data_IF_146925265780
#
_entry.id   IF_146925265780
#
_cell.length_a   1.000
_cell.length_b   1.000
_cell.length_c   1.000
_cell.angle_alpha   90.00
_cell.angle_beta   90.00
_cell.angle_gamma   90.00
#
_symmetry.space_group_name_H-M   'P 1'
#
loop_
_entity.id
_entity.type
_entity.pdbx_description
1 polymer ?
#
# COMPACT_ATOMS: atom_id res chain seq x y z
N UNK A 1 29.65 16.88 73.79
CA UNK A 1 30.48 16.40 72.72
C UNK A 1 30.06 17.09 71.30
N UNK A 2 30.16 17.69 70.74
CA UNK A 2 30.51 18.43 69.80
C UNK A 2 29.65 17.84 68.24
N UNK A 3 29.21 19.06 67.45
CA UNK A 3 29.32 20.23 67.31
C UNK A 3 28.22 20.56 66.21
N UNK A 4 27.48 21.98 66.70
CA UNK A 4 27.08 22.56 65.87
C UNK A 4 27.41 23.38 64.27
N UNK A 5 26.71 24.20 63.54
CA UNK A 5 27.19 24.90 62.63
C UNK A 5 26.62 24.45 61.34
N UNK A 6 25.83 24.74 60.30
CA UNK A 6 25.53 26.07 59.70
C UNK A 6 23.94 25.83 59.07
N UNK A 7 22.94 26.37 59.35
CA UNK A 7 22.12 27.31 58.81
C UNK A 7 22.31 28.06 56.96
N UNK A 8 21.04 28.01 56.77
CA UNK A 8 20.49 29.01 55.46
C UNK A 8 20.94 29.02 53.93
N UNK A 9 19.77 28.92 53.45
CA UNK A 9 19.62 29.74 51.76
C UNK A 9 19.91 28.35 51.14
N UNK A 10 19.11 28.31 49.86
CA UNK A 10 18.34 29.53 49.14
C UNK A 10 17.01 28.61 48.25
N UNK A 11 15.77 29.38 48.14
CA UNK A 11 14.67 29.18 47.00
C UNK A 11 14.81 28.32 45.76
N UNK A 12 14.25 27.33 45.96
CA UNK A 12 12.43 28.26 45.31
C UNK A 12 13.22 27.82 43.38
N UNK A 13 13.55 26.66 42.60
CA UNK A 13 13.45 26.69 41.43
C UNK A 13 13.32 25.49 40.90
N UNK A 14 12.17 25.20 40.31
CA UNK A 14 12.30 24.55 39.11
C UNK A 14 12.46 22.92 38.99
N UNK A 15 11.11 22.15 39.20
CA UNK A 15 9.86 22.27 37.91
C UNK A 15 10.41 21.89 36.81
N UNK A 16 11.28 22.22 36.48
CA UNK A 16 11.99 22.04 34.89
C UNK A 16 12.40 20.59 34.41
N UNK A 17 13.49 20.13 36.01
CA UNK A 17 14.25 18.47 35.64
C UNK A 17 13.31 17.35 35.38
N UNK A 18 12.07 17.55 36.13
CA UNK A 18 11.28 16.27 35.71
C UNK A 18 10.07 16.38 34.37
N UNK A 19 10.19 17.44 33.19
CA UNK A 19 9.89 17.59 32.48
C UNK A 19 10.86 17.32 31.16
N UNK A 20 11.79 17.35 30.91
CA UNK A 20 12.61 16.55 30.11
C UNK A 20 13.02 14.87 29.99
N UNK A 21 12.25 13.67 30.67
CA UNK A 21 11.87 12.88 30.94
C UNK A 21 10.62 12.07 30.21
N UNK A 22 9.57 13.62 30.37
CA UNK A 22 8.45 13.29 29.49
C UNK A 22 8.42 13.87 28.14
N UNK A 23 9.38 14.18 27.19
CA UNK A 23 9.63 15.20 26.21
C UNK A 23 9.94 14.03 25.37
N UNK A 24 11.01 12.86 26.02
CA UNK A 24 11.32 11.70 25.23
C UNK A 24 10.28 10.61 24.60
N UNK A 25 9.14 10.67 25.18
CA UNK A 25 7.87 9.91 24.71
C UNK A 25 7.23 10.38 23.43
N UNK A 26 7.48 11.08 23.09
CA UNK A 26 6.43 11.60 22.04
C UNK A 26 6.73 12.14 20.58
N UNK A 27 8.58 11.34 20.40
CA UNK A 27 9.07 11.50 19.14
C UNK A 27 8.68 10.48 18.56
N UNK A 28 8.29 9.42 18.87
CA UNK A 28 7.72 8.07 18.06
C UNK A 28 6.52 7.76 17.23
N UNK A 29 6.53 9.43 16.86
CA UNK A 29 5.41 9.45 15.96
C UNK A 29 6.08 8.75 14.51
N UNK A 30 6.86 7.42 14.20
CA UNK A 30 7.14 6.68 12.66
C UNK A 30 5.75 6.85 12.23
N UNK A 31 5.91 7.86 11.30
CA UNK A 31 4.58 7.76 9.99
C UNK A 31 5.24 6.53 9.22
N UNK A 32 4.22 5.93 9.40
CA UNK A 32 4.52 4.24 8.48
C UNK A 32 3.63 5.06 7.63
N UNK A 33 4.67 5.25 5.87
CA UNK A 33 3.91 5.56 4.69
C UNK A 33 3.03 4.50 4.60
N UNK A 34 1.79 5.02 4.54
CA UNK A 34 -0.10 4.46 4.23
C UNK A 34 0.57 4.09 2.64
N UNK A 35 1.12 3.62 1.51
CA UNK A 35 0.69 3.19 0.62
C UNK A 35 -0.85 2.94 0.73
N UNK A 36 -1.43 4.08 -0.48
CA UNK A 36 -2.99 4.01 -0.49
C UNK A 36 -3.57 2.94 -1.19
N UNK A 37 -3.97 2.28 -0.63
CA UNK A 37 -5.25 0.94 -1.73
C UNK A 37 -6.27 2.08 -2.09
N UNK A 38 -6.38 1.83 -3.42
CA UNK A 38 -7.27 2.67 -3.83
C UNK A 38 -8.25 2.13 -4.82
N UNK A 39 -9.57 2.40 -4.92
CA UNK A 39 -10.42 2.25 -5.40
C UNK A 39 -11.28 3.20 -6.96
N UNK A 40 -12.35 2.12 -7.77
CA UNK A 40 -13.15 2.81 -8.59
C UNK A 40 -14.33 2.12 -8.20
N UNK A 41 -15.74 2.82 -8.26
CA UNK A 41 -17.06 2.14 -8.52
C UNK A 41 -17.37 2.77 -10.27
N UNK A 42 -18.05 1.14 -10.37
CA UNK A 42 -18.44 1.14 -11.78
C UNK A 42 -20.22 0.40 -11.43
N UNK A 43 -20.99 1.21 -11.49
CA UNK A 43 -22.43 0.47 -11.14
C UNK A 43 -22.45 -0.27 -9.68
N UNK A 44 -22.63 -1.61 -9.73
CA UNK A 44 -22.44 -2.60 -8.64
C UNK A 44 -21.56 -3.11 -8.25
N UNK A 45 -20.24 -2.83 -9.25
CA UNK A 45 -18.72 -3.06 -8.43
C UNK A 45 -18.11 -2.34 -8.33
N UNK A 46 -17.22 -2.94 -7.46
CA UNK A 46 -15.58 -1.88 -6.64
C UNK A 46 -14.71 -2.77 -7.30
N UNK A 47 -13.67 -1.71 -7.77
CA UNK A 47 -12.43 -2.46 -8.44
C UNK A 47 -11.79 -1.65 -7.41
N UNK A 48 -10.93 -2.23 -6.72
CA UNK A 48 -9.74 -1.86 -5.75
C UNK A 48 -8.84 -2.38 -6.74
N UNK A 49 -7.49 -1.48 -6.27
CA UNK A 49 -6.23 -1.61 -6.98
C UNK A 49 -5.17 -0.67 -6.47
N UNK A 50 -4.26 -1.63 -6.33
CA UNK A 50 -2.96 -0.96 -5.89
C UNK A 50 -1.48 -1.66 -6.55
N UNK A 51 -0.65 -0.54 -6.28
CA UNK A 51 0.70 -0.92 -7.05
C UNK A 51 2.05 -0.24 -5.91
N UNK A 52 3.00 -1.35 -5.70
CA UNK A 52 3.98 -0.99 -5.24
C UNK A 52 5.08 -2.21 -5.74
N UNK A 53 6.51 -2.19 -4.94
CA UNK A 53 7.54 -2.85 -5.30
C UNK A 53 7.38 -3.77 -4.72
N UNK A 54 7.90 -5.37 -4.94
CA UNK A 54 7.36 -6.84 -4.47
C UNK A 54 8.90 -6.69 -3.51
N UNK A 55 9.65 -5.92 -3.00
CA UNK A 55 10.41 -6.51 -1.92
C UNK A 55 9.64 -5.58 -0.70
N UNK A 56 8.52 -4.61 -1.41
CA UNK A 56 7.17 -4.79 -0.20
C UNK A 56 6.48 -5.63 0.40
N UNK A 57 6.65 -7.21 -0.23
CA UNK A 57 5.72 -8.28 0.23
C UNK A 57 6.74 -8.90 1.39
N UNK A 58 5.92 -9.17 2.37
CA UNK A 58 6.44 -9.99 3.73
C UNK A 58 7.27 -11.69 2.71
N UNK A 59 8.32 -11.92 3.01
CA UNK A 59 9.17 -13.22 2.97
C UNK A 59 8.27 -14.14 2.34
N UNK A 60 7.13 -14.70 3.57
CA UNK A 60 6.02 -15.86 3.23
C UNK A 60 4.82 -15.54 2.23
N UNK A 61 4.66 -14.23 2.16
CA UNK A 61 3.79 -14.04 0.65
C UNK A 61 4.64 -14.23 -0.14
N UNK A 62 5.69 -13.59 -0.36
CA UNK A 62 6.34 -13.89 -1.61
C UNK A 62 6.88 -15.06 -2.46
N UNK A 63 7.02 -16.19 -1.16
CA UNK A 63 7.59 -17.32 -1.18
C UNK A 63 6.24 -17.63 -1.94
N UNK A 64 4.92 -17.52 -1.03
CA UNK A 64 3.94 -18.04 -1.39
C UNK A 64 3.36 -18.36 -2.22
N UNK A 65 3.44 -17.12 -3.28
CA UNK A 65 3.01 -16.97 -4.85
C UNK A 65 4.20 -16.84 -5.27
N UNK A 66 5.25 -17.13 -5.43
CA UNK A 66 6.42 -16.91 -6.35
C UNK A 66 6.67 -15.86 -6.87
N UNK A 67 6.55 -14.81 -6.05
CA UNK A 67 7.19 -13.39 -6.74
C UNK A 67 8.64 -13.00 -5.87
N UNK A 68 9.57 -12.98 -6.95
CA UNK A 68 10.90 -12.49 -6.73
C UNK A 68 10.62 -11.19 -5.88
N UNK A 69 11.41 -10.69 -4.47
CA UNK A 69 11.49 -9.58 -4.01
C UNK A 69 12.45 -8.96 -4.80
N UNK A 70 11.88 -7.77 -4.77
CA UNK A 70 12.71 -6.78 -5.76
C UNK A 70 12.29 -5.73 -5.53
N UNK A 71 13.23 -4.47 -5.61
CA UNK A 71 12.67 -3.06 -5.94
C UNK A 71 12.37 -2.75 -6.89
N UNK A 72 13.84 -3.43 -8.08
CA UNK A 72 12.92 -3.04 -9.51
C UNK A 72 11.79 -3.92 -9.85
N UNK A 73 11.07 -4.28 -9.32
CA UNK A 73 10.07 -5.14 -10.17
C UNK A 73 8.61 -4.50 -9.10
N UNK A 74 7.70 -3.79 -9.58
CA UNK A 74 6.22 -3.64 -9.61
C UNK A 74 5.59 -4.96 -9.33
N UNK A 75 4.49 -4.75 -8.73
CA UNK A 75 3.26 -5.34 -8.09
C UNK A 75 2.21 -5.17 -8.16
N UNK A 76 1.46 -4.91 -9.34
CA UNK A 76 0.06 -4.49 -9.37
C UNK A 76 -0.68 -5.99 -9.08
N UNK A 77 -1.76 -4.81 -7.94
CA UNK A 77 -2.62 -5.94 -6.84
C UNK A 77 -4.65 -5.43 -7.41
N UNK A 78 -5.24 -6.30 -8.52
CA UNK A 78 -6.73 -5.69 -8.30
C UNK A 78 -7.16 -6.66 -7.53
N UNK A 79 -8.48 -5.86 -6.89
CA UNK A 79 -9.91 -7.41 -6.69
C UNK A 79 -11.03 -6.33 -7.24
N UNK A 80 -11.71 -7.25 -7.31
CA UNK A 80 -13.45 -6.64 -8.42
C UNK A 80 -14.29 -6.93 -6.64
N UNK A 81 -15.42 -6.04 -6.32
CA UNK A 81 -16.22 -6.49 -5.42
C UNK A 81 -17.24 -6.69 -5.85
N UNK A 82 -18.34 -7.41 -6.20
CA UNK A 82 -19.86 -6.80 -6.07
C UNK A 82 -20.37 -6.27 -5.28
N UNK A 83 -21.13 -5.30 -4.86
CA UNK A 83 -22.13 -5.09 -4.20
C UNK A 83 -23.42 -5.98 -4.57
N UNK A 84 -24.41 -6.40 -3.34
CA UNK A 84 -25.29 -6.67 -2.93
C UNK A 84 -26.44 -6.30 -2.62
N UNK A 85 -27.36 -6.42 -2.72
CA UNK A 85 -28.71 -5.64 -2.41
C UNK A 85 -28.97 -5.31 -0.95
N UNK A 86 -28.13 -6.23 -0.04
CA UNK A 86 -28.45 -5.91 1.44
C UNK A 86 -27.18 -4.98 1.87
N UNK A 87 -27.03 -4.16 0.68
CA UNK A 87 -25.51 -3.22 1.17
C UNK A 87 -24.16 -4.09 0.93
N UNK A 88 -23.96 -5.35 1.58
CA UNK A 88 -22.40 -5.77 1.45
C UNK A 88 -21.51 -6.38 0.46
N UNK A 89 -20.79 -6.02 0.16
CA UNK A 89 -19.50 -6.39 -0.71
C UNK A 89 -19.39 -7.67 -0.91
N UNK A 90 -19.37 -8.50 -2.11
CA UNK A 90 -18.80 -10.07 -2.19
C UNK A 90 -17.61 -9.91 -3.28
N UNK A 91 -17.05 -10.63 -3.17
CA UNK A 91 -15.53 -10.73 -4.53
C UNK A 91 -16.68 -11.64 -5.36
N UNK A 92 -16.21 -10.79 -6.43
CA UNK A 92 -16.66 -11.02 -7.91
C UNK A 92 -15.14 -11.56 -8.93
N UNK A 93 -15.70 -13.15 -9.48
CA UNK A 93 -14.41 -12.75 -10.39
C UNK A 93 -14.62 -12.31 -11.59
N UNK A 94 -13.65 -11.65 -12.42
CA UNK A 94 -13.18 -11.17 -13.90
C UNK A 94 -12.18 -11.43 -14.38
N UNK A 95 -12.83 -10.99 -15.74
CA UNK A 95 -11.64 -10.92 -16.64
C UNK A 95 -11.09 -10.12 -17.14
N UNK A 96 -9.96 -9.46 -16.68
CA UNK A 96 -9.06 -8.23 -16.43
C UNK A 96 -8.25 -8.19 -17.52
N UNK A 97 -7.68 -7.56 -18.59
CA UNK A 97 -6.41 -7.26 -19.26
C UNK A 97 -6.31 -5.69 -18.86
N UNK A 98 -4.83 -5.60 -18.97
CA UNK A 98 -3.79 -4.83 -18.71
C UNK A 98 -2.96 -4.33 -19.55
N UNK A 99 -2.22 -3.10 -19.58
CA UNK A 99 -1.13 -2.79 -20.05
C UNK A 99 -0.81 -1.68 -19.32
N UNK A 100 0.92 -1.40 -19.35
CA UNK A 100 1.34 -0.08 -19.20
C UNK A 100 2.42 0.29 -20.04
N UNK A 101 2.59 1.94 -20.15
CA UNK A 101 2.91 2.70 -20.63
C UNK A 101 3.85 3.58 -19.90
N UNK A 102 5.21 3.83 -19.85
CA UNK A 102 5.80 4.60 -19.28
C UNK A 102 5.95 5.97 -20.48
N UNK A 103 6.81 6.73 -19.76
CA UNK A 103 6.95 8.44 -20.63
C UNK A 103 7.42 8.00 -21.84
N UNK A 104 8.12 7.32 -22.23
CA UNK A 104 9.17 7.33 -23.33
C UNK A 104 7.57 5.84 -24.61
N UNK A 105 6.33 6.45 -24.36
CA UNK A 105 5.49 5.48 -25.05
C UNK A 105 5.72 4.47 -25.09
N UNK A 106 6.55 3.40 -24.26
CA UNK A 106 7.22 1.77 -24.47
C UNK A 106 5.62 1.21 -23.70
N UNK A 107 4.27 0.57 -24.46
CA UNK A 107 3.61 -0.09 -23.79
C UNK A 107 4.60 -1.49 -23.66
N UNK A 108 3.73 -2.30 -22.26
CA UNK A 108 3.87 -3.21 -21.99
C UNK A 108 2.37 -4.01 -21.61
N UNK A 109 2.47 -5.07 -22.14
CA UNK A 109 0.97 -5.85 -21.57
C UNK A 109 1.29 -6.50 -19.99
N UNK A 110 0.08 -6.50 -19.27
CA UNK A 110 0.43 -7.11 -18.18
C UNK A 110 0.12 -8.77 -18.13
N UNK A 111 0.98 -9.53 -17.53
CA UNK A 111 0.74 -10.98 -17.43
C UNK A 111 -0.07 -11.21 -16.19
N UNK A 112 -1.30 -10.80 -16.00
CA UNK A 112 -2.71 -11.07 -14.73
C UNK A 112 -2.43 -12.55 -14.41
N UNK A 113 -2.23 -12.65 -13.25
CA UNK A 113 -2.52 -14.28 -12.83
C UNK A 113 -3.64 -14.36 -11.59
N UNK A 114 -4.93 -14.64 -11.52
CA UNK A 114 -5.66 -15.11 -10.60
C UNK A 114 -5.36 -16.14 -9.73
N UNK A 115 -5.21 -15.39 -7.99
CA UNK A 115 -5.31 -15.65 -6.68
C UNK A 115 -5.97 -15.83 -5.83
N UNK A 116 -6.24 -16.85 -5.87
CA UNK A 116 -7.69 -16.66 -4.36
C UNK A 116 -7.45 -17.78 -3.26
N UNK A 117 -7.46 -17.02 -2.47
CA UNK A 117 -7.44 -17.52 -0.79
C UNK A 117 -8.25 -16.91 -0.12
N UNK A 118 -9.14 -17.98 0.83
CA UNK A 118 -9.63 -17.63 2.01
C UNK A 118 -11.04 -16.65 1.59
N UNK A 119 -11.24 -17.04 0.32
CA UNK A 119 -12.87 -16.55 0.00
C UNK A 119 -12.53 -15.39 -1.17
N UNK A 120 -11.17 -14.76 -1.04
CA UNK A 120 -10.96 -13.45 -1.56
C UNK A 120 -10.35 -13.72 -2.86
N UNK A 121 -10.41 -12.43 -4.25
CA UNK A 121 -10.10 -13.36 -4.86
C UNK A 121 -9.35 -11.66 -5.65
N UNK A 122 -7.90 -12.11 -6.08
CA UNK A 122 -7.06 -11.30 -6.90
C UNK A 122 -6.66 -11.63 -8.18
N UNK A 123 -6.08 -10.73 -8.46
CA UNK A 123 -5.30 -10.53 -10.01
C UNK A 123 -4.42 -9.60 -9.81
N UNK A 124 -3.03 -10.80 -10.01
CA UNK A 124 -1.35 -9.83 -9.78
C UNK A 124 -1.11 -9.82 -11.15
N UNK A 125 0.09 -8.69 -11.13
CA UNK A 125 0.92 -8.68 -12.04
C UNK A 125 2.14 -7.91 -12.13
N UNK A 126 3.58 -8.70 -12.57
CA UNK A 126 4.62 -8.12 -11.72
C UNK A 126 5.26 -7.07 -13.15
N UNK A 127 5.55 -5.89 -13.09
CA UNK A 127 6.17 -5.54 -14.57
C UNK A 127 8.04 -4.68 -13.59
N UNK A 128 8.81 -4.62 -14.41
CA UNK A 128 10.40 -4.16 -14.33
C UNK A 128 9.87 -2.86 -14.06
N UNK A 129 10.71 -2.26 -13.46
CA UNK A 129 10.71 -0.37 -13.16
C UNK A 129 12.18 0.23 -12.66
N UNK A 130 12.17 1.03 -12.65
CA UNK A 130 13.56 1.87 -13.00
C UNK A 130 13.47 2.95 -11.76
N UNK A 131 14.56 3.63 -11.40
CA UNK A 131 14.34 5.33 -10.54
C UNK A 131 13.61 6.03 -10.97
N UNK A 132 13.05 6.99 -10.88
CA UNK A 132 11.78 7.86 -10.65
C UNK A 132 10.92 7.49 -12.53
N UNK A 133 11.39 6.08 -12.49
CA UNK A 133 9.98 6.04 -13.67
C UNK A 133 8.84 6.11 -13.11
N UNK A 134 8.03 6.38 -14.67
CA UNK A 134 6.48 6.91 -13.97
C UNK A 134 5.49 5.50 -15.01
N UNK A 135 4.80 4.74 -14.46
CA UNK A 135 4.50 3.92 -15.17
C UNK A 135 2.48 4.53 -14.97
N UNK A 136 2.21 4.52 -16.57
CA UNK A 136 0.53 4.87 -16.56
C UNK A 136 0.08 2.91 -16.79
N UNK A 137 -1.03 2.83 -15.86
CA UNK A 137 -1.83 1.84 -16.38
C UNK A 137 -2.93 2.14 -16.72
N UNK A 138 -3.57 1.07 -17.45
CA UNK A 138 -4.98 1.09 -18.35
C UNK A 138 -5.06 -0.77 -17.93
N UNK A 139 -6.40 -0.99 -17.20
CA UNK A 139 -7.10 -2.00 -16.80
C UNK A 139 -8.25 -2.20 -17.42
N UNK A 140 -8.62 -3.08 -18.30
CA UNK A 140 -10.24 -3.29 -18.73
C UNK A 140 -10.64 -4.58 -17.84
N UNK A 141 -11.72 -4.49 -17.33
CA UNK A 141 -12.23 -5.06 -16.42
C UNK A 141 -13.57 -5.50 -16.94
N UNK A 142 -13.82 -7.00 -16.82
CA UNK A 142 -15.09 -7.61 -17.57
C UNK A 142 -15.82 -8.51 -16.26
N UNK A 143 -16.06 -8.16 -15.10
CA UNK A 143 -16.64 -9.03 -14.38
C UNK A 143 -17.99 -9.95 -15.02
N UNK A 144 -17.14 -11.38 -14.02
CA UNK A 144 -17.59 -12.80 -14.94
C UNK A 144 -19.58 -12.57 -14.68
N UNK A 145 -19.95 -13.20 -16.23
CA UNK A 145 -21.33 -13.03 -16.68
C UNK A 145 -21.95 -11.31 -16.90
N UNK A 146 -20.72 -10.86 -16.90
CA UNK A 146 -21.32 -9.58 -17.78
C UNK A 146 -20.84 -9.87 -19.05
N UNK A 147 -21.39 -8.63 -19.70
CA UNK A 147 -20.72 -8.63 -20.89
C UNK A 147 -20.14 -6.71 -20.86
N UNK A 148 -20.71 -5.84 -20.30
CA UNK A 148 -20.27 -4.78 -20.15
C UNK A 148 -18.36 -4.49 -19.58
N UNK A 149 -17.78 -3.90 -19.83
CA UNK A 149 -16.40 -3.90 -19.30
C UNK A 149 -15.77 -2.62 -19.09
N UNK A 150 -15.31 -2.11 -18.16
CA UNK A 150 -15.17 -1.16 -17.08
C UNK A 150 -13.63 -0.86 -17.63
N UNK A 151 -13.62 0.50 -17.85
CA UNK A 151 -12.04 0.81 -18.11
C UNK A 151 -11.52 1.92 -16.98
N UNK A 152 -10.03 1.44 -16.12
CA UNK A 152 -9.67 1.89 -15.15
C UNK A 152 -8.37 2.58 -15.74
N UNK A 153 -7.79 3.87 -15.75
CA UNK A 153 -6.45 4.05 -15.88
C UNK A 153 -6.07 5.04 -14.49
N UNK A 154 -4.87 4.44 -14.20
CA UNK A 154 -3.94 5.81 -13.22
C UNK A 154 -2.44 5.50 -13.32
N UNK A 155 -1.79 6.45 -12.78
CA UNK A 155 -0.53 6.05 -12.73
C UNK A 155 0.38 5.92 -11.68
N UNK A 156 1.50 5.54 -11.37
CA UNK A 156 2.29 5.42 -10.27
C UNK A 156 4.09 6.07 -10.79
N UNK A 157 4.52 6.61 -9.69
CA UNK A 157 5.92 7.08 -10.06
C UNK A 157 6.45 6.29 -8.91
N UNK A 158 7.77 5.54 -9.55
CA UNK A 158 9.14 4.86 -8.44
C UNK A 158 9.80 5.50 -8.11
N UNK A 159 9.92 5.25 -6.64
CA UNK A 159 11.18 5.86 -6.13
C UNK A 159 12.18 4.61 -5.25
N UNK A 160 13.20 3.93 -6.18
CA UNK A 160 13.74 3.34 -6.26
C UNK A 160 15.62 2.82 -5.87
N UNK A 161 15.81 2.90 -5.38
CA UNK A 161 17.84 3.24 -4.58
C UNK A 161 18.24 2.05 -4.33
#
# INVERSE_FOLDING_TARGET
MAMKTVQKLSESSNGITLSLLATALLSLLVSFAVQAEQSKVFGNYTVHYSVFTTDNLTPSVAKQYNIPRSKKRALLNVSVLKKSADGSSKPSKAIIRGTTTNLNQQLRELELREISEKGAIYYIAETPVDHAEILKYKLDVTPQGEKTTYTLSFQEQFYID
#
